data_IF_953808537560
#
_entry.id   IF_953808537560
#
_cell.length_a   1.000
_cell.length_b   1.000
_cell.length_c   1.000
_cell.angle_alpha   90.00
_cell.angle_beta   90.00
_cell.angle_gamma   90.00
#
_symmetry.space_group_name_H-M   'P 1'
#
loop_
_entity.id
_entity.type
_entity.pdbx_description
1 polymer ?
#
# COMPACT_ATOMS: atom_id res chain seq x y z
N UNK A 1 -14.66 -24.39 -4.67
CA UNK A 1 -15.24 -23.51 -3.75
C UNK A 1 -14.99 -22.42 -4.40
N UNK A 2 -16.45 -21.70 -4.74
CA UNK A 2 -16.04 -20.14 -5.46
C UNK A 2 -15.87 -19.48 -4.52
N UNK A 3 -14.06 -19.09 -4.46
CA UNK A 3 -13.67 -17.87 -3.73
C UNK A 3 -14.10 -16.67 -4.39
N UNK A 4 -14.46 -15.84 -3.69
CA UNK A 4 -15.13 -14.16 -4.41
C UNK A 4 -13.94 -13.72 -4.76
N UNK A 5 -14.29 -12.94 -5.72
CA UNK A 5 -13.19 -12.27 -6.76
C UNK A 5 -12.12 -11.50 -5.72
N UNK A 6 -11.10 -10.85 -6.00
CA UNK A 6 -10.34 -10.02 -4.98
C UNK A 6 -10.95 -8.97 -4.88
N UNK A 7 -10.90 -7.74 -4.40
CA UNK A 7 -11.56 -6.61 -4.15
C UNK A 7 -9.84 -5.84 -4.88
N UNK A 8 -10.67 -4.84 -5.92
CA UNK A 8 -9.36 -3.86 -6.60
C UNK A 8 -9.60 -3.06 -5.56
N UNK A 9 -8.24 -2.37 -5.32
CA UNK A 9 -7.59 -1.71 -4.41
C UNK A 9 -6.13 -0.59 -4.66
N UNK A 10 -5.71 0.46 -4.84
CA UNK A 10 -4.74 1.24 -4.40
C UNK A 10 -4.11 2.05 -3.96
N UNK A 11 -3.40 1.74 -3.55
CA UNK A 11 -1.77 2.59 -2.22
C UNK A 11 -0.62 3.41 -2.80
N UNK A 12 -0.62 4.36 -2.38
CA UNK A 12 0.36 5.54 -2.25
C UNK A 12 1.89 5.58 -1.18
N UNK A 13 2.59 5.19 -1.97
CA UNK A 13 4.21 4.72 -1.36
C UNK A 13 4.49 6.52 -1.59
N UNK A 14 4.30 7.59 -0.80
CA UNK A 14 4.86 8.60 -0.73
C UNK A 14 6.89 8.31 0.10
N UNK A 15 7.36 8.87 -1.23
CA UNK A 15 8.80 9.28 -0.54
C UNK A 15 9.34 10.30 -0.51
N UNK A 16 10.32 10.80 0.38
CA UNK A 16 11.07 11.98 0.20
C UNK A 16 12.68 11.83 0.73
N UNK A 17 13.63 11.99 0.13
CA UNK A 17 15.05 11.34 -0.10
C UNK A 17 14.70 9.58 0.46
N UNK A 18 15.01 8.73 1.14
CA UNK A 18 15.52 7.74 1.73
C UNK A 18 13.72 7.38 2.44
N UNK A 19 13.30 8.18 2.85
CA UNK A 19 12.15 7.82 3.88
C UNK A 19 10.72 7.64 3.30
N UNK A 20 10.30 7.02 3.73
CA UNK A 20 8.70 6.81 3.48
C UNK A 20 7.87 6.91 4.19
N UNK A 21 6.86 7.69 3.80
CA UNK A 21 5.83 7.63 4.73
C UNK A 21 5.02 6.54 4.92
N UNK A 22 4.49 6.38 6.00
CA UNK A 22 3.64 5.19 6.38
C UNK A 22 2.86 5.49 7.29
N UNK A 23 1.95 4.85 7.85
CA UNK A 23 0.40 5.26 8.93
C UNK A 23 0.31 3.76 9.95
N UNK A 24 0.14 3.93 10.92
CA UNK A 24 -0.62 3.06 11.81
C UNK A 24 -2.25 3.24 11.83
N UNK A 25 -2.68 2.27 11.62
CA UNK A 25 -3.99 2.42 11.64
C UNK A 25 -4.64 2.16 12.49
N UNK A 26 -5.90 2.32 13.03
CA UNK A 26 -6.83 2.83 14.11
C UNK A 26 -7.10 1.45 14.35
N UNK A 27 -7.09 1.05 15.99
CA UNK A 27 -7.16 -0.48 16.26
C UNK A 27 -8.78 -0.92 16.06
N UNK A 28 -9.66 -0.40 16.21
CA UNK A 28 -10.69 -0.37 15.79
C UNK A 28 -11.60 -0.24 14.75
N UNK A 29 -10.83 -0.39 13.62
CA UNK A 29 -11.23 -0.40 12.52
C UNK A 29 -11.42 -2.17 11.96
N UNK A 30 -12.31 -2.24 11.21
CA UNK A 30 -12.54 -3.83 11.02
C UNK A 30 -11.67 -4.19 10.16
N UNK A 31 -11.05 -3.77 9.02
CA UNK A 31 -10.40 -4.61 8.46
C UNK A 31 -8.66 -4.19 8.92
N UNK A 32 -7.63 -4.92 9.45
CA UNK A 32 -6.11 -4.70 9.71
C UNK A 32 -6.22 -3.76 10.70
N UNK A 33 -6.68 -4.00 11.80
CA UNK A 33 -7.10 -2.84 13.04
C UNK A 33 -4.82 -2.70 13.64
N UNK A 34 -4.72 -1.86 13.75
CA UNK A 34 -3.43 -1.30 14.72
C UNK A 34 -2.29 -1.72 13.61
N UNK A 35 -2.65 -1.84 12.45
CA UNK A 35 -1.49 -2.68 11.36
C UNK A 35 -0.62 -1.12 10.60
N UNK A 36 0.48 -1.47 10.45
CA UNK A 36 1.34 -0.83 9.90
C UNK A 36 0.75 -0.49 8.36
N UNK A 37 0.60 0.47 7.75
CA UNK A 37 0.25 0.51 6.30
C UNK A 37 0.69 1.47 5.31
N UNK A 38 0.73 1.73 4.22
CA UNK A 38 0.61 2.76 3.22
C UNK A 38 -1.24 2.91 3.13
N UNK A 39 -1.21 4.63 2.93
CA UNK A 39 -2.64 4.97 3.01
C UNK A 39 -3.03 4.50 1.20
N UNK A 40 -4.24 4.39 1.07
CA UNK A 40 -4.91 3.81 0.14
C UNK A 40 -6.41 3.37 0.61
N UNK A 41 -6.79 2.37 -0.04
CA UNK A 41 -8.43 1.83 0.09
C UNK A 41 -8.59 1.26 -1.65
N UNK A 42 -10.38 1.37 -1.82
CA UNK A 42 -10.83 0.08 -2.51
C UNK A 42 -11.01 1.07 -4.08
N UNK A 43 -10.67 0.33 -4.92
CA UNK A 43 -11.42 1.38 -6.41
C UNK A 43 -13.41 0.93 -6.14
N UNK A 44 -13.71 1.86 -6.20
CA UNK A 44 -15.41 1.77 -6.09
C UNK A 44 -15.78 1.67 -7.21
N UNK A 45 -17.41 1.39 -7.34
CA UNK A 45 -17.43 0.74 -8.69
C UNK A 45 -17.95 1.72 -9.71
N UNK A 46 -18.24 3.00 -9.06
CA UNK A 46 -18.44 4.37 -9.70
C UNK A 46 -17.51 5.38 -9.38
N UNK A 47 -16.30 4.91 -9.62
CA UNK A 47 -15.24 5.73 -9.67
C UNK A 47 -15.22 6.29 -11.29
N UNK A 48 -14.52 7.68 -11.23
CA UNK A 48 -14.81 8.15 -13.14
C UNK A 48 -13.61 8.17 -13.55
N UNK A 49 -13.69 7.84 -14.71
CA UNK A 49 -13.07 7.59 -15.72
C UNK A 49 -12.15 9.16 -16.65
N UNK A 50 -12.25 10.24 -15.78
CA UNK A 50 -12.45 11.36 -16.02
C UNK A 50 -10.91 11.58 -16.42
N UNK A 51 -10.00 11.60 -17.33
CA UNK A 51 -8.30 11.94 -17.36
C UNK A 51 -8.43 13.15 -16.17
N UNK A 52 -6.74 13.27 -15.89
CA UNK A 52 -6.22 14.02 -15.14
C UNK A 52 -6.67 15.62 -15.81
N UNK A 53 -5.95 16.68 -15.50
CA UNK A 53 -5.97 18.01 -16.43
C UNK A 53 -4.22 18.06 -16.43
N UNK A 54 -3.50 17.35 -15.50
CA UNK A 54 -2.09 17.22 -15.90
C UNK A 54 -1.59 15.88 -16.36
N UNK A 55 -0.92 16.09 -17.56
CA UNK A 55 -0.64 14.91 -18.05
C UNK A 55 0.16 13.91 -17.87
N UNK A 56 1.16 14.43 -16.45
CA UNK A 56 1.81 13.67 -15.75
C UNK A 56 0.74 12.23 -14.87
N UNK A 57 -0.07 12.68 -14.70
CA UNK A 57 -1.10 11.44 -14.11
C UNK A 57 -2.16 11.15 -14.99
N UNK A 58 -1.64 11.46 -16.39
CA UNK A 58 -2.68 10.88 -17.67
C UNK A 58 -1.80 9.60 -18.13
N UNK A 59 -0.48 8.87 -17.73
CA UNK A 59 0.17 8.12 -18.37
C UNK A 59 -0.82 6.86 -17.29
N UNK A 60 -1.07 6.86 -16.02
CA UNK A 60 -1.84 5.39 -15.51
C UNK A 60 -2.77 5.58 -15.74
N UNK A 61 -3.84 4.38 -15.18
CA UNK A 61 -5.01 4.09 -15.59
C UNK A 61 -5.69 5.32 -14.64
N UNK A 62 -6.79 5.87 -15.39
CA UNK A 62 -7.50 7.00 -15.10
C UNK A 62 -8.27 6.49 -13.83
N UNK A 63 -9.02 5.02 -13.46
CA UNK A 63 -10.02 4.67 -12.48
C UNK A 63 -9.35 4.48 -11.53
N UNK A 64 -8.16 3.91 -11.10
CA UNK A 64 -7.27 3.89 -10.25
C UNK A 64 -6.63 5.11 -9.89
N UNK A 65 -5.96 5.77 -10.76
CA UNK A 65 -5.46 7.26 -10.52
C UNK A 65 -6.75 7.91 -9.35
N UNK A 66 -8.27 8.32 -9.93
CA UNK A 66 -9.04 8.76 -9.31
C UNK A 66 -9.20 8.09 -7.63
N UNK A 67 -9.88 6.72 -7.41
CA UNK A 67 -9.25 6.03 -6.29
C UNK A 67 -8.27 6.83 -5.20
N UNK A 68 -6.63 6.52 -6.59
CA UNK A 68 -5.95 6.94 -5.96
C UNK A 68 -5.97 8.29 -4.81
N UNK A 69 -6.37 9.66 -5.73
CA UNK A 69 -6.41 10.70 -5.31
C UNK A 69 -7.46 11.22 -4.36
N UNK A 70 -8.61 10.35 -4.42
CA UNK A 70 -9.86 10.52 -3.45
C UNK A 70 -9.26 9.95 -1.92
N UNK A 71 -8.58 8.56 -2.04
CA UNK A 71 -8.13 7.83 -0.82
C UNK A 71 -6.92 9.17 -0.47
N UNK A 72 -5.98 9.57 -0.91
CA UNK A 72 -5.18 10.97 -0.54
C UNK A 72 -5.81 11.95 -0.17
N UNK A 73 -7.02 11.94 -0.88
CA UNK A 73 -7.64 13.55 -0.06
C UNK A 73 -8.41 13.07 1.63
N UNK A 74 -9.07 12.01 1.08
CA UNK A 74 -9.47 11.63 2.50
C UNK A 74 -8.88 11.43 3.74
N UNK A 75 -8.07 10.40 3.48
CA UNK A 75 -7.18 10.13 4.73
C UNK A 75 -5.72 11.73 5.04
N UNK A 76 -5.19 11.23 3.59
CA UNK A 76 -3.90 13.04 4.40
C UNK A 76 -4.86 14.00 3.67
N UNK A 77 -5.77 14.94 3.24
CA UNK A 77 -5.99 16.03 3.27
C UNK A 77 -4.89 16.56 2.15
N UNK A 78 -4.52 15.82 1.28
CA UNK A 78 -3.45 16.14 0.13
C UNK A 78 -3.84 15.81 -1.40
N UNK A 79 -3.66 17.06 -1.65
CA UNK A 79 -4.17 17.10 -3.19
C UNK A 79 -2.96 16.76 -4.11
N UNK A 80 -2.41 15.43 -4.85
CA UNK A 80 -1.84 14.79 -5.61
C UNK A 80 -1.57 15.71 -6.61
N UNK A 81 -2.43 16.10 -7.20
CA UNK A 81 -2.91 16.99 -8.51
C UNK A 81 -2.26 18.63 -8.54
N UNK A 82 -2.84 18.85 -7.62
CA UNK A 82 -2.05 20.31 -6.98
C UNK A 82 -0.64 20.15 -6.21
N UNK A 83 0.24 18.78 -5.98
CA UNK A 83 1.44 19.23 -5.71
C UNK A 83 2.17 19.06 -7.00
N UNK A 84 1.70 18.10 -7.84
CA UNK A 84 2.22 18.74 -9.34
C UNK A 84 2.53 19.67 -9.87
N UNK A 85 1.35 20.43 -9.73
CA UNK A 85 1.43 22.36 -10.67
C UNK A 85 2.33 22.83 -9.35
N UNK A 86 2.44 22.53 -7.95
CA UNK A 86 3.23 23.14 -7.29
C UNK A 86 4.90 22.58 -7.23
N UNK A 87 5.22 21.71 -8.15
CA UNK A 87 6.62 20.97 -8.02
C UNK A 87 6.83 20.54 -6.91
N UNK A 88 6.12 20.36 -6.34
CA UNK A 88 6.06 19.06 -4.53
C UNK A 88 6.47 17.63 -4.74
N UNK A 89 5.18 17.04 -6.21
CA UNK A 89 5.26 15.92 -7.07
C UNK A 89 6.38 15.90 -7.84
N UNK A 90 7.76 15.08 -8.04
CA UNK A 90 8.61 15.03 -8.76
C UNK A 90 8.35 13.56 -9.81
N UNK A 91 7.48 12.59 -9.38
CA UNK A 91 6.96 11.45 -9.97
C UNK A 91 6.23 11.13 -9.22
N UNK A 92 5.36 10.39 -10.29
CA UNK A 92 4.36 9.24 -9.95
C UNK A 92 4.42 7.74 -11.17
N UNK A 93 4.48 6.92 -10.08
CA UNK A 93 4.93 5.62 -11.13
C UNK A 93 4.02 4.56 -10.37
N UNK A 94 3.26 3.11 -11.25
CA UNK A 94 2.82 2.11 -11.11
C UNK A 94 4.59 1.47 -10.77
N UNK A 95 4.29 1.12 -9.38
CA UNK A 95 5.23 0.82 -8.51
C UNK A 95 4.65 -1.07 -8.18
N UNK A 96 4.34 -1.40 -7.81
CA UNK A 96 3.79 -3.11 -7.67
C UNK A 96 2.29 -3.43 -7.96
N UNK A 97 1.94 -4.38 -7.84
CA UNK A 97 0.97 -5.29 -7.72
C UNK A 97 1.17 -6.26 -6.97
N UNK A 98 0.01 -6.73 -6.07
CA UNK A 98 -0.03 -8.01 -5.17
C UNK A 98 -1.57 -8.40 -4.94
N UNK A 99 -1.75 -9.63 -5.24
CA UNK A 99 -2.66 -10.31 -5.09
C UNK A 99 -3.08 -10.88 -4.01
N UNK A 100 -3.58 -11.21 -3.13
CA UNK A 100 -3.96 -11.87 -1.78
C UNK A 100 -4.09 -13.12 -2.49
N UNK A 101 -3.76 -14.05 -1.39
CA UNK A 101 -4.09 -15.49 -1.78
C UNK A 101 -5.26 -16.36 -1.97
N UNK A 102 -5.48 -17.21 -2.36
CA UNK A 102 -7.01 -17.61 -2.39
C UNK A 102 -7.35 -18.10 -0.57
N UNK A 103 -6.44 -18.04 0.30
CA UNK A 103 -7.19 -18.64 1.24
C UNK A 103 -7.17 -17.61 2.34
N UNK A 104 -6.76 -16.33 1.81
CA UNK A 104 -6.49 -15.20 3.13
C UNK A 104 -8.04 -14.70 3.27
N UNK A 105 -8.24 -14.92 4.55
CA UNK A 105 -9.97 -14.36 4.94
C UNK A 105 -10.13 -12.89 4.02
N UNK A 106 -9.44 -11.81 3.99
CA UNK A 106 -9.88 -11.00 3.29
C UNK A 106 -9.02 -10.83 1.66
N UNK A 107 -9.57 -10.79 0.49
CA UNK A 107 -8.94 -10.87 -0.53
C UNK A 107 -8.52 -9.33 -1.27
N UNK A 108 -7.50 -8.58 -1.27
CA UNK A 108 -7.24 -7.52 -2.11
C UNK A 108 -6.15 -7.78 -3.18
N UNK A 109 -6.32 -7.23 -4.42
CA UNK A 109 -5.10 -6.90 -5.38
C UNK A 109 -4.86 -5.88 -5.26
N UNK A 110 -3.74 -4.98 -5.09
CA UNK A 110 -3.51 -4.06 -4.44
C UNK A 110 -2.29 -3.67 -5.52
N UNK A 111 -2.73 -2.33 -6.59
CA UNK A 111 -1.69 -1.27 -7.15
C UNK A 111 -1.17 -0.54 -6.25
N UNK A 112 0.25 -0.70 -6.09
CA UNK A 112 0.90 0.09 -5.16
C UNK A 112 1.66 1.49 -6.52
N UNK A 113 1.37 3.06 -6.34
CA UNK A 113 1.82 3.57 -6.89
C UNK A 113 3.05 4.33 -5.86
N UNK A 114 4.41 4.48 -6.30
CA UNK A 114 5.51 5.35 -5.89
C UNK A 114 5.21 7.03 -6.24
N UNK A 115 5.16 7.33 -5.11
CA UNK A 115 5.30 8.95 -5.57
C UNK A 115 6.57 9.69 -5.02
N UNK A 116 7.66 10.01 -5.11
CA UNK A 116 8.69 11.11 -4.89
C UNK A 116 8.33 12.26 -5.01
N UNK A 117 9.04 12.99 -3.83
CA UNK A 117 8.61 14.03 -3.33
C UNK A 117 9.57 15.02 -3.26
N UNK A 118 9.63 16.47 -3.89
CA UNK A 118 10.44 17.38 -3.56
C UNK A 118 10.97 18.04 -2.06
N UNK A 119 10.19 17.74 -1.32
CA UNK A 119 9.94 17.94 -0.19
C UNK A 119 9.11 17.11 1.12
N UNK A 120 9.83 16.70 2.07
CA UNK A 120 8.44 16.07 3.48
C UNK A 120 7.41 17.13 3.38
N UNK A 121 6.41 16.38 3.20
CA UNK A 121 4.75 16.71 3.23
C UNK A 121 4.53 16.58 4.52
N UNK A 122 3.81 17.54 5.12
CA UNK A 122 3.02 17.06 6.53
C UNK A 122 1.38 17.73 6.43
N UNK A 123 1.21 16.14 6.33
CA UNK A 123 -0.06 15.70 6.09
C UNK A 123 -1.11 15.91 6.86
N UNK A 124 -2.36 16.04 6.42
CA UNK A 124 -3.37 16.38 7.58
C UNK A 124 -3.90 14.77 7.77
N UNK A 125 -3.31 14.04 8.66
CA UNK A 125 -3.77 12.85 8.55
C UNK A 125 -5.24 12.57 9.53
N UNK A 126 -6.24 11.47 8.56
CA UNK A 126 -7.16 11.08 9.32
C UNK A 126 -7.52 10.37 10.46
N UNK A 127 -7.66 11.68 11.64
CA UNK A 127 -7.36 10.67 13.22
C UNK A 127 -8.29 9.64 12.75
N UNK A 128 -9.77 9.67 12.35
CA UNK A 128 -10.99 8.58 12.03
C UNK A 128 -10.23 7.21 11.58
N UNK A 129 -8.93 7.00 11.00
CA UNK A 129 -8.47 6.17 10.35
C UNK A 129 -6.86 5.92 10.59
N UNK A 130 -6.44 6.92 11.07
CA UNK A 130 -5.05 6.13 11.49
C UNK A 130 -4.94 6.68 13.48
N UNK A 131 -4.10 6.20 13.81
CA UNK A 131 -3.52 6.44 15.36
C UNK A 131 -2.65 7.10 15.27
N UNK A 132 -1.57 7.04 14.38
CA UNK A 132 -0.05 7.35 14.10
C UNK A 132 0.03 7.52 12.32
N UNK A 133 1.23 8.45 12.44
CA UNK A 133 1.94 8.46 10.87
C UNK A 133 3.61 8.79 11.02
N UNK A 134 3.82 8.09 10.10
CA UNK A 134 5.58 8.49 10.38
C UNK A 134 6.36 8.64 9.18
N UNK A 135 7.21 9.68 9.03
CA UNK A 135 8.34 9.29 8.06
C UNK A 135 9.52 8.69 8.05
N UNK A 136 9.66 7.47 7.67
CA UNK A 136 11.27 6.03 8.50
C UNK A 136 11.35 5.89 6.92
N UNK A 137 12.77 4.98 7.19
CA UNK A 137 13.08 4.28 5.94
C UNK A 137 12.72 3.08 6.16
N UNK A 138 12.88 2.29 4.70
CA UNK A 138 12.41 1.05 4.85
C UNK A 138 13.46 0.13 6.00
N UNK A 139 14.21 0.40 6.15
CA UNK A 139 14.93 -0.60 6.86
C UNK A 139 14.67 -0.23 8.15
N UNK A 140 14.19 1.02 8.71
CA UNK A 140 13.44 1.40 10.05
C UNK A 140 11.99 0.45 9.95
N UNK A 141 10.93 0.53 8.77
CA UNK A 141 10.03 0.10 9.38
C UNK A 141 10.24 -1.33 9.38
N UNK A 142 11.18 -2.34 8.48
CA UNK A 142 11.27 -3.27 8.85
C UNK A 142 12.09 -3.64 9.86
N UNK A 143 12.34 -2.94 10.57
CA UNK A 143 13.32 -3.56 11.59
C UNK A 143 12.07 -3.06 13.12
N UNK A 144 11.03 -2.47 12.97
CA UNK A 144 9.87 -2.50 13.79
C UNK A 144 9.18 -3.61 13.33
N UNK A 145 8.94 -4.50 12.66
CA UNK A 145 8.35 -5.56 12.10
C UNK A 145 9.21 -6.78 12.43
N UNK A 146 10.34 -6.50 12.45
CA UNK A 146 10.80 -7.77 12.61
C UNK A 146 11.51 -8.15 13.67
N UNK A 147 11.01 -7.49 14.97
CA UNK A 147 11.24 -6.82 16.45
C UNK A 147 9.65 -7.07 17.28
N UNK A 148 8.61 -7.39 16.30
CA UNK A 148 7.62 -7.60 16.58
C UNK A 148 6.90 -6.73 17.37
N UNK A 149 7.37 -5.25 16.76
CA UNK A 149 6.70 -4.14 17.39
C UNK A 149 5.56 -3.75 16.55
N UNK A 150 5.34 -3.54 14.93
CA UNK A 150 4.05 -3.69 14.40
C UNK A 150 3.52 -4.76 14.06
N UNK A 151 2.46 -4.77 13.20
CA UNK A 151 1.58 -5.79 12.38
C UNK A 151 1.80 -5.43 11.11
N UNK A 152 1.90 -6.37 9.82
CA UNK A 152 2.37 -5.69 8.47
C UNK A 152 1.81 -6.33 8.15
N UNK A 153 0.87 -6.56 6.79
CA UNK A 153 0.45 -7.62 5.68
C UNK A 153 1.55 -7.99 5.15
N UNK A 154 2.36 -8.88 4.69
CA UNK A 154 2.68 -9.40 3.12
C UNK A 154 3.12 -8.26 2.40
N UNK A 155 2.37 -8.09 1.51
CA UNK A 155 2.35 -7.00 0.38
C UNK A 155 3.11 -5.49 0.61
N UNK A 156 3.30 -5.36 1.98
CA UNK A 156 3.45 -3.90 2.62
C UNK A 156 5.57 -4.31 2.92
N UNK A 157 5.47 -5.57 3.57
CA UNK A 157 6.58 -5.70 3.19
C UNK A 157 7.23 -6.54 2.37
N UNK A 158 6.81 -6.78 1.56
CA UNK A 158 7.74 -6.81 -0.16
C UNK A 158 7.97 -5.55 -0.71
N UNK A 159 7.08 -4.83 -0.85
CA UNK A 159 7.22 -3.77 -1.19
C UNK A 159 8.60 -2.41 -0.64
N UNK A 160 8.56 -2.99 1.04
CA UNK A 160 9.66 -2.04 2.02
C UNK A 160 10.78 -3.14 1.13
N UNK A 161 11.11 -4.57 1.15
CA UNK A 161 12.06 -4.88 0.57
C UNK A 161 12.71 -4.35 -0.76
N UNK A 162 11.87 -4.48 -1.42
CA UNK A 162 11.91 -4.26 -2.73
C UNK A 162 12.43 -2.57 -2.81
N UNK A 163 12.26 -1.75 -2.13
CA UNK A 163 12.34 -0.47 -1.94
C UNK A 163 14.31 -0.70 -1.20
N UNK A 164 14.20 -1.98 -0.22
CA UNK A 164 15.54 -1.72 0.66
C UNK A 164 16.77 -2.16 -0.45
N UNK A 165 16.26 -3.09 -1.54
CA UNK A 165 17.15 -3.91 -2.20
C UNK A 165 17.42 -2.73 -3.08
N UNK A 166 16.57 -2.43 -3.66
CA UNK A 166 17.03 -0.97 -4.59
C UNK A 166 16.32 0.42 -4.32
N UNK A 167 16.57 1.40 -3.43
CA UNK A 167 16.00 3.01 -3.80
C UNK A 167 15.58 3.42 -4.56
N UNK A 168 16.17 3.32 -5.94
CA UNK A 168 15.71 3.90 -6.88
C UNK A 168 15.06 3.07 -8.11
N UNK A 169 14.44 1.97 -7.45
CA UNK A 169 13.64 1.67 -8.35
C UNK A 169 12.43 2.43 -8.72
N UNK A 170 11.82 2.16 -9.73
CA UNK A 170 10.70 3.01 -10.18
C UNK A 170 9.34 1.98 -10.73
N UNK A 171 9.96 0.40 -10.82
CA UNK A 171 9.12 -1.05 -10.81
C UNK A 171 9.29 -1.88 -9.90
N UNK A 172 8.82 -2.50 -9.57
CA UNK A 172 8.85 -3.84 -8.98
C UNK A 172 8.22 -4.76 -9.78
N UNK A 173 7.30 -4.73 -10.09
CA UNK A 173 6.19 -5.78 -10.99
C UNK A 173 5.31 -6.49 -10.01
N UNK A 174 4.72 -7.72 -10.23
CA UNK A 174 3.87 -8.80 -9.37
C UNK A 174 4.78 -8.97 -8.42
N UNK A 175 4.02 -9.03 -7.34
CA UNK A 175 5.06 -9.49 -5.66
C UNK A 175 4.04 -10.47 -5.06
N UNK A 176 3.01 -10.45 -5.89
CA UNK A 176 2.60 -11.57 -5.39
C UNK A 176 2.93 -13.40 -5.16
N UNK A 177 2.70 -13.82 -3.98
CA UNK A 177 3.42 -15.29 -3.99
C UNK A 177 2.77 -16.45 -4.46
N UNK A 178 3.09 -17.04 -5.05
CA UNK A 178 3.15 -17.99 -5.90
C UNK A 178 3.04 -19.58 -4.22
N UNK A 179 1.59 -20.15 -4.02
CA UNK A 179 1.47 -21.17 -3.04
C UNK A 179 1.33 -22.33 -4.04
N UNK A 180 1.58 -22.77 -4.99
CA UNK A 180 0.80 -23.63 -6.10
C UNK A 180 2.02 -24.68 -6.15
N UNK A 181 3.75 -24.08 -5.70
CA UNK A 181 4.67 -25.62 -6.09
C UNK A 181 5.01 -25.34 -4.51
N UNK A 182 4.71 -24.98 -3.73
CA UNK A 182 5.41 -25.16 -1.87
C UNK A 182 5.15 -26.80 -1.69
N UNK A 183 5.65 -27.29 -0.97
CA UNK A 183 5.55 -28.73 -0.68
C UNK A 183 5.68 -28.44 0.94
N UNK A 184 5.22 -27.44 1.53
CA UNK A 184 4.48 -26.44 2.73
C UNK A 184 3.23 -26.19 2.79
N UNK A 185 2.50 -26.85 4.29
CA UNK A 185 1.46 -25.61 4.10
C UNK A 185 1.30 -24.25 3.71
N UNK A 186 0.54 -23.68 3.29
CA UNK A 186 0.60 -22.09 2.81
C UNK A 186 0.07 -21.65 4.28
N UNK A 187 1.03 -20.25 4.15
CA UNK A 187 0.43 -19.24 5.60
C UNK A 187 0.96 -17.95 5.77
N UNK A 188 0.62 -17.25 6.21
CA UNK A 188 0.76 -15.82 6.20
C UNK A 188 1.52 -15.79 7.89
N UNK A 189 2.16 -14.65 7.38
CA UNK A 189 3.19 -13.96 8.74
C UNK A 189 2.66 -12.33 8.88
N UNK A 190 1.95 -12.28 9.73
CA UNK A 190 1.06 -10.80 10.00
C UNK A 190 2.28 -10.00 11.22
N UNK A 191 2.72 -10.75 12.22
CA UNK A 191 3.35 -10.30 12.73
C UNK A 191 5.10 -11.37 12.77
N UNK A 192 5.75 -11.07 13.63
CA UNK A 192 7.39 -11.34 13.08
C UNK A 192 7.38 -13.03 13.99
N UNK A 193 7.77 -13.77 13.04
CA UNK A 193 7.48 -15.38 14.13
C UNK A 193 5.86 -15.93 14.87
N UNK A 194 5.03 -15.33 14.16
CA UNK A 194 3.66 -15.46 14.13
C UNK A 194 2.84 -16.11 12.83
N UNK A 195 3.02 -17.41 12.59
CA UNK A 195 2.79 -17.67 11.41
C UNK A 195 1.33 -18.30 11.34
N UNK A 196 0.02 -18.03 10.58
CA UNK A 196 -1.27 -18.09 10.28
C UNK A 196 -1.23 -19.10 9.01
N UNK A 197 -1.42 -20.42 9.14
CA UNK A 197 -1.61 -21.50 8.56
C UNK A 197 -2.67 -21.61 8.04
N UNK A 198 -3.26 -21.78 6.54
CA UNK A 198 -4.33 -22.03 5.80
C UNK A 198 -4.72 -23.44 5.88
N UNK A 199 -5.68 -23.96 6.63
CA UNK A 199 -6.55 -25.07 6.84
C UNK A 199 -7.60 -25.27 6.19
N UNK A 200 -7.97 -26.53 5.99
CA UNK A 200 -9.42 -26.75 4.95
C UNK A 200 -10.49 -27.06 6.62
N UNK A 201 -11.38 -25.82 6.95
CA UNK A 201 -12.65 -26.71 7.38
C UNK A 201 -12.76 -27.93 7.25
N UNK A 202 -13.25 -28.95 7.92
CA UNK A 202 -13.49 -30.50 7.80
C UNK A 202 -14.82 -30.27 8.12
#
# INVERSE_FOLDING_TARGET
MNNPPPLESVAVIFIYSQQIFAVQRQPYLLAFPGYHAFPGGKIDADESSTAFETEFLCEHDAMSMRALQREIMEELGYNLEEGVKKGEVLSVSEFAEALAPPFAPVRFRTWFYRVDLSRRINFKVNSGEFADSFWKTPDELLEIFNTGKSLMVPPTRWVLEGIQKNPQATVLGDLSQNFIDNKTVPCLEMLEGVLQYAVSSA
#
